data_IF_328867242178
#
_entry.id   IF_328867242178
#
_cell.length_a   1.000
_cell.length_b   1.000
_cell.length_c   1.000
_cell.angle_alpha   90.00
_cell.angle_beta   90.00
_cell.angle_gamma   90.00
#
_symmetry.space_group_name_H-M   'P 1'
#
loop_
_entity.id
_entity.type
_entity.pdbx_description
1 polymer ?
#
# COMPACT_ATOMS: atom_id res chain seq x y z
N UNK A 1 17.90 -1.61 20.71
CA UNK A 1 18.82 -1.97 20.24
C UNK A 1 18.41 -2.01 18.16
N UNK A 2 18.75 -1.18 17.72
CA UNK A 2 18.52 -1.14 16.11
C UNK A 2 18.29 -2.74 15.38
N UNK A 3 17.70 -3.51 15.35
CA UNK A 3 17.99 -5.00 14.70
C UNK A 3 18.21 -4.01 12.89
N UNK A 4 19.58 -4.24 12.41
CA UNK A 4 19.65 -3.86 11.06
C UNK A 4 18.98 -4.62 10.38
N UNK A 5 17.80 -3.99 9.75
CA UNK A 5 16.93 -4.25 8.78
C UNK A 5 17.71 -4.71 7.78
N UNK A 6 17.65 -5.70 7.60
CA UNK A 6 18.36 -5.81 6.30
C UNK A 6 17.82 -5.28 4.76
N UNK A 7 18.66 -3.97 4.53
CA UNK A 7 18.12 -3.30 3.41
C UNK A 7 18.22 -3.35 2.03
N UNK A 8 18.67 -4.97 1.52
CA UNK A 8 18.94 -5.13 0.24
C UNK A 8 17.80 -4.99 -0.76
N UNK A 9 16.65 -3.78 -0.19
CA UNK A 9 15.47 -3.76 -0.80
C UNK A 9 15.32 -2.13 -0.94
N UNK A 10 16.29 -0.80 -1.84
CA UNK A 10 16.41 0.46 -1.27
C UNK A 10 15.27 1.01 -2.40
N UNK A 11 15.26 -0.33 -3.46
CA UNK A 11 14.16 0.25 -4.61
C UNK A 11 12.86 0.76 -4.38
N UNK A 12 12.18 -0.48 -2.84
CA UNK A 12 11.19 0.01 -2.57
C UNK A 12 10.87 1.59 -1.84
N UNK A 13 11.72 1.85 -0.71
CA UNK A 13 11.96 3.19 -0.46
C UNK A 13 11.91 3.99 -1.61
N UNK A 14 12.82 3.86 -2.38
CA UNK A 14 12.81 4.79 -3.56
C UNK A 14 11.65 5.09 -4.17
N UNK A 15 10.68 4.19 -4.36
CA UNK A 15 9.55 3.89 -4.89
C UNK A 15 8.85 4.96 -4.00
N UNK A 16 8.75 4.28 -2.51
CA UNK A 16 7.54 4.93 -1.71
C UNK A 16 7.87 6.58 -1.30
N UNK A 17 9.46 6.97 -1.79
CA UNK A 17 10.04 7.98 -1.92
C UNK A 17 9.38 8.99 -3.08
N UNK A 18 9.22 8.58 -4.06
CA UNK A 18 8.71 8.64 -5.14
C UNK A 18 7.38 9.29 -5.42
N UNK A 19 6.87 8.65 -5.33
CA UNK A 19 5.04 8.21 -4.98
C UNK A 19 4.37 8.86 -4.16
N UNK A 20 5.06 8.88 -3.28
CA UNK A 20 4.15 9.57 -1.64
C UNK A 20 4.48 10.82 -1.84
N UNK A 21 4.66 11.67 -2.52
CA UNK A 21 4.96 13.18 -2.63
C UNK A 21 3.69 13.88 -2.03
N UNK A 22 4.13 14.60 -0.67
CA UNK A 22 2.47 15.14 -0.11
C UNK A 22 1.75 14.28 0.59
N UNK A 23 1.89 13.24 0.92
CA UNK A 23 1.04 12.02 1.62
C UNK A 23 1.67 12.15 3.23
N UNK A 24 0.50 12.51 3.75
CA UNK A 24 0.88 11.94 5.43
C UNK A 24 0.54 11.03 6.07
N UNK A 25 0.12 10.05 5.47
CA UNK A 25 -0.48 8.84 6.24
C UNK A 25 0.15 7.88 5.13
N UNK A 26 0.39 6.50 5.69
CA UNK A 26 0.33 5.52 4.99
C UNK A 26 -0.60 4.29 5.16
N UNK A 27 -0.92 3.58 4.10
CA UNK A 27 -2.12 2.35 4.44
C UNK A 27 -1.38 1.47 2.98
N UNK A 28 -1.62 0.39 4.09
CA UNK A 28 -0.81 -0.85 3.23
C UNK A 28 -1.80 -2.23 3.24
N UNK A 29 -1.90 -2.78 2.43
CA UNK A 29 -2.64 -4.40 1.97
C UNK A 29 -1.86 -5.12 2.18
N UNK A 30 -1.82 -6.39 2.90
CA UNK A 30 -0.99 -7.46 3.32
C UNK A 30 0.46 -7.46 3.80
N UNK A 31 0.65 -7.07 5.35
CA UNK A 31 1.52 -6.89 6.19
C UNK A 31 2.36 -7.97 5.97
N UNK A 32 2.10 -9.16 6.11
CA UNK A 32 2.95 -10.38 5.88
C UNK A 32 4.09 -9.99 6.91
N UNK A 33 5.55 -9.83 6.68
CA UNK A 33 6.44 -9.44 8.46
C UNK A 33 6.56 -8.07 8.81
N UNK A 34 5.86 -6.74 8.03
CA UNK A 34 5.72 -5.42 8.59
C UNK A 34 6.98 -4.97 7.64
N UNK A 35 7.72 -5.68 6.54
CA UNK A 35 8.57 -5.14 5.39
C UNK A 35 8.06 -3.53 5.02
N UNK A 36 6.98 -3.60 4.64
CA UNK A 36 6.47 -2.90 3.33
C UNK A 36 6.62 -1.31 4.95
N UNK A 37 5.62 -1.32 6.45
CA UNK A 37 5.69 -0.66 7.09
C UNK A 37 6.83 -0.46 7.29
N UNK A 38 7.94 -1.16 7.96
CA UNK A 38 9.50 -0.46 8.40
C UNK A 38 10.42 0.48 7.11
N UNK A 39 9.71 0.17 5.81
CA UNK A 39 10.11 1.38 4.40
C UNK A 39 9.48 2.17 4.89
N UNK A 40 8.19 2.25 4.65
CA UNK A 40 7.51 3.36 5.00
C UNK A 40 7.77 4.39 6.40
N UNK A 41 8.21 3.86 6.90
CA UNK A 41 8.75 4.33 8.08
C UNK A 41 10.17 5.12 7.83
N UNK A 42 11.12 4.40 7.71
CA UNK A 42 12.34 4.87 6.52
C UNK A 42 12.10 5.75 5.56
N UNK A 43 10.81 6.35 4.91
CA UNK A 43 10.30 7.34 3.98
C UNK A 43 10.83 8.71 4.78
N UNK A 44 10.19 8.45 6.30
CA UNK A 44 10.51 9.40 7.51
C UNK A 44 9.63 10.81 6.96
N UNK A 45 8.05 10.53 6.75
CA UNK A 45 7.28 11.48 5.79
C UNK A 45 6.17 11.00 6.27
N UNK A 46 5.50 10.41 6.92
CA UNK A 46 4.26 9.85 7.04
C UNK A 46 4.16 9.58 8.90
N UNK A 47 2.77 10.16 8.97
CA UNK A 47 2.09 10.66 10.48
C UNK A 47 1.97 9.25 11.00
N UNK A 48 0.78 8.97 10.31
CA UNK A 48 0.74 7.10 10.68
C UNK A 48 0.32 6.24 9.92
N UNK A 49 0.55 5.11 10.25
CA UNK A 49 0.48 3.79 9.67
C UNK A 49 -0.60 3.17 9.79
N UNK A 50 -0.92 2.76 9.22
CA UNK A 50 -2.21 1.30 9.14
C UNK A 50 -1.63 0.54 7.71
N UNK A 51 -1.73 -1.06 8.49
CA UNK A 51 -1.86 -1.98 7.81
C UNK A 51 -2.77 -3.70 8.05
N UNK A 52 -2.73 -4.17 7.45
CA UNK A 52 -3.87 -5.69 7.52
C UNK A 52 -3.08 -6.68 7.47
N UNK A 53 -3.15 -7.69 7.76
CA UNK A 53 -2.79 -8.77 7.32
C UNK A 53 -3.88 -10.51 7.96
N UNK A 54 -4.24 -10.83 7.04
CA UNK A 54 -5.07 -12.02 7.11
C UNK A 54 -4.45 -13.48 7.91
N UNK A 55 -3.55 -13.87 7.93
CA UNK A 55 -3.05 -14.69 8.76
C UNK A 55 -2.50 -14.77 10.44
N UNK A 56 -3.30 -15.18 10.98
CA UNK A 56 -3.21 -14.62 12.35
C UNK A 56 -2.27 -14.61 13.07
N UNK A 57 -1.26 -15.92 12.72
CA UNK A 57 0.71 -15.95 13.29
C UNK A 57 1.20 -14.46 12.96
N UNK A 58 1.14 -13.97 11.42
CA UNK A 58 1.93 -12.77 11.03
C UNK A 58 1.39 -11.95 11.86
N UNK A 59 0.07 -11.67 11.69
CA UNK A 59 -0.57 -10.87 12.50
C UNK A 59 -0.01 -10.50 13.78
N UNK A 60 0.11 -11.68 14.53
CA UNK A 60 0.55 -11.25 15.98
C UNK A 60 2.09 -11.04 15.91
N UNK A 61 2.92 -11.79 14.96
CA UNK A 61 3.91 -11.15 14.57
C UNK A 61 4.18 -10.03 14.34
N UNK A 62 2.92 -9.05 13.96
CA UNK A 62 3.39 -7.36 13.31
C UNK A 62 2.90 -6.74 14.61
N UNK A 63 2.08 -7.62 15.29
CA UNK A 63 1.17 -6.82 16.65
C UNK A 63 2.90 -6.41 17.54
N UNK A 64 3.87 -7.95 17.63
CA UNK A 64 4.45 -7.82 18.75
C UNK A 64 6.12 -6.50 18.08
N UNK A 65 6.36 -6.86 16.87
CA UNK A 65 6.63 -6.00 16.49
C UNK A 65 6.75 -4.29 16.21
N UNK A 66 5.61 -4.22 15.71
CA UNK A 66 5.37 -2.51 16.24
C UNK A 66 4.45 -2.32 17.36
N UNK A 67 4.87 -3.15 18.49
CA UNK A 67 4.65 -2.48 19.87
C UNK A 67 4.76 -1.11 20.72
N UNK A 68 6.22 -0.67 19.91
CA UNK A 68 6.45 0.82 20.19
C UNK A 68 6.10 1.71 19.55
N UNK A 69 4.85 1.55 18.27
CA UNK A 69 5.29 2.46 17.60
C UNK A 69 3.77 2.88 17.90
N UNK A 70 3.50 3.88 18.76
CA UNK A 70 2.35 4.46 19.06
C UNK A 70 1.20 4.93 17.20
N UNK A 71 1.77 5.33 15.89
CA UNK A 71 1.29 5.39 15.44
C UNK A 71 0.96 4.27 14.24
N UNK A 72 1.53 2.87 14.54
CA UNK A 72 1.28 1.92 13.65
C UNK A 72 -0.07 1.56 14.40
N UNK A 73 -1.29 1.11 13.16
CA UNK A 73 -2.31 0.20 13.38
C UNK A 73 -2.40 -0.75 12.59
N UNK A 74 -2.45 -2.10 12.79
CA UNK A 74 -2.83 -3.56 12.75
C UNK A 74 -3.84 -3.91 12.13
N UNK A 75 -4.60 -4.29 11.56
CA UNK A 75 -6.18 -4.86 11.58
C UNK A 75 -5.90 -6.46 11.00
N UNK A 76 -5.90 -7.45 12.10
CA UNK A 76 -6.17 -8.81 11.57
C UNK A 76 -7.44 -8.68 10.72
N UNK A 77 -7.30 -9.85 9.71
CA UNK A 77 -8.29 -10.08 8.58
C UNK A 77 -8.07 -9.51 7.02
N UNK A 78 -9.04 -9.94 6.34
CA UNK A 78 -8.87 -9.45 4.91
C UNK A 78 -9.08 -7.95 4.67
N UNK A 79 -8.13 -7.97 3.86
CA UNK A 79 -7.63 -6.04 3.42
C UNK A 79 -9.29 -5.38 3.32
N UNK A 80 -10.08 -6.02 2.47
CA UNK A 80 -11.42 -5.53 2.12
C UNK A 80 -11.83 -4.94 3.73
N UNK A 81 -12.26 -5.46 4.25
CA UNK A 81 -12.76 -5.56 5.92
C UNK A 81 -11.55 -4.49 6.64
N UNK A 82 -10.43 -4.48 7.04
CA UNK A 82 -9.63 -3.70 6.75
C UNK A 82 -10.20 -2.09 6.61
N UNK A 83 -10.11 -2.23 5.60
CA UNK A 83 -10.00 -1.08 4.31
C UNK A 83 -11.36 -0.16 4.56
N UNK A 84 -12.63 -0.81 5.04
CA UNK A 84 -13.78 -0.40 5.71
C UNK A 84 -14.09 0.09 7.13
N UNK A 85 -12.81 -0.44 7.44
CA UNK A 85 -12.88 0.65 8.88
C UNK A 85 -11.79 1.55 9.09
N UNK A 86 -10.50 1.60 8.46
CA UNK A 86 -9.75 2.56 7.87
C UNK A 86 -9.53 3.66 7.08
N UNK A 87 -10.43 3.41 5.73
CA UNK A 87 -11.06 4.81 4.93
C UNK A 87 -11.20 5.79 5.57
N UNK A 88 -12.52 5.53 6.08
CA UNK A 88 -13.83 6.78 6.95
C UNK A 88 -12.54 7.68 7.72
N UNK A 89 -11.51 7.15 8.31
CA UNK A 89 -10.94 8.00 8.98
C UNK A 89 -9.68 8.65 8.72
N UNK A 90 -9.79 8.41 7.34
CA UNK A 90 -8.16 9.13 6.67
C UNK A 90 -9.14 10.76 6.51
N UNK A 91 -8.68 11.95 6.83
CA UNK A 91 -8.36 13.44 7.04
C UNK A 91 -7.39 13.64 6.27
N UNK A 92 -6.24 13.19 6.01
CA UNK A 92 -5.10 13.53 5.39
C UNK A 92 -4.83 12.37 4.18
N UNK A 93 -3.70 13.27 3.10
CA UNK A 93 -3.61 12.83 1.93
C UNK A 93 -2.58 11.62 2.33
N UNK A 94 -3.39 10.42 1.72
CA UNK A 94 -2.31 9.31 2.00
C UNK A 94 -2.07 8.42 0.75
N UNK A 95 -0.99 7.60 1.00
CA UNK A 95 -0.58 6.61 0.17
C UNK A 95 -0.44 5.36 0.29
N UNK A 96 -1.13 4.72 -0.40
CA UNK A 96 -1.69 3.10 -0.64
C UNK A 96 -1.06 2.87 -1.34
N UNK A 97 -0.31 1.37 -0.15
CA UNK A 97 0.57 0.28 -1.06
C UNK A 97 -0.13 -1.02 -1.21
N UNK A 98 -0.59 -1.64 -2.38
CA UNK A 98 -1.14 -2.27 -2.26
C UNK A 98 -0.74 -3.71 -2.75
N UNK A 99 -0.69 -4.44 -1.71
CA UNK A 99 0.43 -5.90 -2.02
C UNK A 99 -0.49 -7.22 -1.15
N UNK A 100 -1.49 -7.08 -0.77
CA UNK A 100 -2.32 -8.23 -0.52
C UNK A 100 -2.41 -9.11 -1.56
N UNK A 101 -2.10 -10.27 -1.70
CA UNK A 101 -2.77 -11.26 -1.85
C UNK A 101 -2.73 -12.96 -1.38
N UNK A 102 -3.75 -13.47 -1.76
CA UNK A 102 -3.91 -15.30 -1.29
C UNK A 102 -3.11 -16.03 -1.75
N UNK A 103 -2.97 -17.55 -0.62
CA UNK A 103 -2.02 -18.44 -1.75
C UNK A 103 -3.12 -18.99 -2.89
N UNK A 104 -4.09 -19.18 -2.70
CA UNK A 104 -5.35 -19.05 -4.16
C UNK A 104 -4.69 -18.18 -5.09
N UNK A 105 -3.49 -17.34 -5.36
CA UNK A 105 -3.86 -16.54 -6.39
C UNK A 105 -4.68 -14.79 -6.72
N UNK A 106 -5.73 -15.38 -5.18
CA UNK A 106 -6.71 -13.92 -5.60
C UNK A 106 -5.94 -12.60 -4.76
N UNK A 107 -5.95 -11.52 -6.13
CA UNK A 107 -5.99 -10.60 -5.70
C UNK A 107 -7.09 -9.34 -5.04
N UNK A 108 -7.31 -9.33 -4.00
CA UNK A 108 -8.44 -8.17 -3.71
C UNK A 108 -8.12 -6.54 -3.95
N UNK A 109 -7.48 -5.96 -5.12
CA UNK A 109 -7.04 -5.00 -5.31
C UNK A 109 -8.07 -4.46 -6.07
N UNK A 110 -9.13 -4.71 -6.93
CA UNK A 110 -10.13 -4.12 -7.46
C UNK A 110 -11.02 -3.65 -6.33
N UNK A 111 -11.50 -4.71 -5.36
CA UNK A 111 -12.34 -4.34 -4.59
C UNK A 111 -11.71 -3.25 -3.63
N UNK A 112 -10.57 -3.12 -3.24
CA UNK A 112 -9.81 -2.32 -2.81
C UNK A 112 -9.94 -0.99 -3.10
N UNK A 113 -9.77 -0.75 -4.80
CA UNK A 113 -9.83 0.42 -5.55
C UNK A 113 -11.33 0.69 -5.29
N UNK A 114 -12.05 0.09 -5.20
CA UNK A 114 -13.55 0.37 -5.21
C UNK A 114 -13.81 1.31 -4.14
N UNK A 115 -13.32 0.47 -2.99
CA UNK A 115 -13.85 0.59 -1.47
C UNK A 115 -12.88 2.64 -1.34
N UNK A 116 -11.63 2.34 -1.77
CA UNK A 116 -10.86 3.84 -1.97
C UNK A 116 -11.78 5.00 -2.49
N UNK A 117 -12.57 4.58 -3.59
CA UNK A 117 -13.26 5.15 -4.34
C UNK A 117 -14.87 5.39 -3.63
N UNK A 118 -15.41 5.06 -2.77
CA UNK A 118 -16.47 5.27 -2.02
C UNK A 118 -16.96 5.33 -0.79
N UNK A 119 -15.15 5.07 -0.25
CA UNK A 119 -15.15 5.30 1.16
C UNK A 119 -14.39 6.30 1.87
N UNK A 120 -13.02 7.07 0.66
CA UNK A 120 -12.03 7.97 1.08
C UNK A 120 -13.15 9.49 1.17
N UNK A 121 -12.93 9.89 1.91
CA UNK A 121 -14.02 11.50 1.38
C UNK A 121 -12.81 12.66 0.62
N UNK A 122 -11.89 12.27 0.29
CA UNK A 122 -10.74 13.26 -1.37
C UNK A 122 -10.86 11.56 -1.79
N UNK A 123 -10.40 12.30 -3.23
CA UNK A 123 -9.58 11.65 -4.43
C UNK A 123 -8.17 11.52 -4.65
N UNK A 124 -7.69 12.46 -3.90
CA UNK A 124 -6.55 13.38 -3.74
C UNK A 124 -5.13 12.29 -3.27
N UNK A 125 -5.50 11.02 -3.03
CA UNK A 125 -4.65 10.47 -2.42
C UNK A 125 -3.63 9.68 -3.69
N UNK A 126 -2.31 9.18 -3.51
CA UNK A 126 -1.66 8.03 -4.54
C UNK A 126 -1.80 6.82 -4.00
N UNK A 127 -1.67 5.91 -4.78
CA UNK A 127 -1.56 4.53 -4.80
C UNK A 127 -0.43 3.80 -5.52
N UNK A 128 0.23 2.90 -5.08
CA UNK A 128 1.04 2.10 -5.74
C UNK A 128 0.74 0.67 -5.56
N UNK A 129 0.40 -0.11 -6.68
CA UNK A 129 0.52 -1.39 -6.65
C UNK A 129 1.72 -2.41 -7.22
N UNK A 130 1.32 -3.43 -6.28
CA UNK A 130 2.46 -4.53 -6.41
C UNK A 130 1.99 -5.60 -7.62
N UNK A 131 3.16 -6.16 -7.36
CA UNK A 131 3.03 -7.54 -8.05
C UNK A 131 2.15 -7.80 -9.68
N UNK A 132 2.49 -6.32 -11.09
CA UNK A 132 1.51 -6.41 -11.82
C UNK A 132 1.87 -7.76 -12.76
N UNK A 133 3.08 -7.85 -13.34
CA UNK A 133 3.33 -9.02 -14.21
C UNK A 133 2.61 -10.18 -13.80
N UNK A 134 2.57 -10.54 -12.76
CA UNK A 134 2.16 -12.03 -11.50
C UNK A 134 0.55 -12.07 -11.73
N UNK A 135 0.15 -10.59 -11.58
CA UNK A 135 -1.85 -10.86 -11.12
C UNK A 135 -2.37 -10.20 -12.09
N UNK A 136 -2.01 -8.82 -12.95
CA UNK A 136 -2.82 -8.75 -13.83
C UNK A 136 -2.63 -8.92 -15.43
N UNK A 137 -3.16 -8.64 -16.33
CA UNK A 137 -3.28 -8.93 -17.56
C UNK A 137 -2.16 -7.58 -18.20
N UNK A 138 -1.55 -8.15 -19.49
CA UNK A 138 -0.76 -6.94 -19.93
C UNK A 138 -1.46 -6.66 -21.23
N UNK A 139 -1.74 -5.53 -22.16
CA UNK A 139 -1.31 -4.25 -20.82
C UNK A 139 -2.81 -4.63 -19.34
N UNK A 140 -2.42 -3.93 -18.39
CA UNK A 140 -3.53 -3.79 -17.35
C UNK A 140 -4.27 -3.22 -17.04
N UNK A 141 -5.36 -3.11 -18.62
CA UNK A 141 -6.01 -1.71 -18.72
C UNK A 141 -7.22 -1.97 -17.76
N UNK A 142 -7.88 -2.72 -17.33
CA UNK A 142 -8.58 -2.75 -16.57
C UNK A 142 -8.55 -2.01 -14.74
N UNK A 143 -7.75 -2.04 -14.59
CA UNK A 143 -6.63 -2.03 -13.37
C UNK A 143 -6.58 -0.05 -13.72
N UNK A 144 -5.59 0.13 -14.66
CA UNK A 144 -5.99 1.71 -15.25
C UNK A 144 -6.93 2.27 -15.25
N UNK A 145 -8.39 1.69 -15.90
CA UNK A 145 -9.47 2.24 -15.51
C UNK A 145 -10.26 2.52 -14.31
N UNK A 146 -10.27 1.53 -13.11
CA UNK A 146 -10.26 1.71 -12.00
C UNK A 146 -9.49 2.76 -11.46
N UNK A 147 -8.33 2.84 -11.73
CA UNK A 147 -7.03 4.29 -10.80
C UNK A 147 -8.12 5.32 -11.31
N UNK A 148 -8.18 5.44 -12.77
CA UNK A 148 -8.83 7.04 -13.55
C UNK A 148 -10.49 7.35 -12.74
N UNK A 149 -10.99 5.85 -12.35
CA UNK A 149 -12.25 6.24 -12.31
C UNK A 149 -11.90 7.01 -10.56
N UNK A 150 -11.22 6.62 -9.82
CA UNK A 150 -11.00 7.01 -8.53
C UNK A 150 -10.44 8.80 -9.08
N UNK A 151 -9.44 9.04 -9.57
CA UNK A 151 -9.58 10.50 -10.04
C UNK A 151 -8.72 10.61 -12.06
N UNK A 152 -9.58 11.18 -12.26
CA UNK A 152 -9.30 11.24 -14.01
C UNK A 152 -8.01 12.24 -14.19
N UNK A 153 -7.48 12.77 -13.02
CA UNK A 153 -6.33 13.19 -13.12
C UNK A 153 -4.79 12.65 -12.72
N UNK A 154 -4.94 11.52 -12.10
CA UNK A 154 -3.77 10.47 -11.92
C UNK A 154 -2.33 10.36 -12.94
N UNK A 155 -1.43 10.79 -12.98
CA UNK A 155 -0.75 10.19 -13.45
C UNK A 155 -0.59 8.81 -13.60
N UNK A 156 -0.56 7.80 -14.73
CA UNK A 156 -0.30 6.30 -14.13
C UNK A 156 0.55 6.15 -14.74
N UNK A 157 1.64 5.52 -14.28
CA UNK A 157 3.07 4.98 -14.61
C UNK A 157 3.79 3.72 -14.25
N UNK A 158 4.13 2.66 -14.90
CA UNK A 158 5.16 1.45 -14.25
C UNK A 158 6.19 2.02 -14.07
N UNK A 159 6.75 1.25 -12.33
CA UNK A 159 7.65 2.28 -11.60
C UNK A 159 9.05 1.55 -11.93
N UNK A 160 10.24 1.60 -12.82
CA UNK A 160 11.24 1.09 -13.47
C UNK A 160 12.50 1.35 -12.44
N UNK A 161 12.41 2.11 -11.19
CA UNK A 161 13.28 1.80 -10.42
C UNK A 161 13.05 0.23 -9.43
N UNK A 162 12.27 -0.59 -9.72
CA UNK A 162 12.00 -1.70 -9.09
C UNK A 162 13.37 -2.62 -9.61
N UNK A 163 13.49 -3.66 -8.63
CA UNK A 163 14.73 -4.53 -9.03
C UNK A 163 14.09 -5.28 -10.48
N UNK A 164 12.91 -5.84 -10.55
CA UNK A 164 12.30 -5.92 -11.85
C UNK A 164 11.24 -4.45 -12.47
N UNK A 165 11.99 -4.05 -13.21
CA UNK A 165 11.46 -2.91 -14.18
C UNK A 165 9.86 -3.60 -14.59
N UNK A 166 8.97 -2.39 -13.97
CA UNK A 166 7.17 -2.23 -14.30
C UNK A 166 6.59 -3.23 -13.88
N UNK A 167 7.42 -3.97 -12.29
CA UNK A 167 6.82 -4.79 -11.37
C UNK A 167 5.54 -4.15 -10.63
N UNK A 168 5.53 -2.98 -10.44
CA UNK A 168 4.53 -2.07 -9.67
C UNK A 168 4.07 -0.64 -10.57
N UNK A 169 2.78 -0.16 -10.13
CA UNK A 169 2.19 0.35 -11.02
C UNK A 169 2.26 1.68 -10.06
N UNK A 170 1.83 3.08 -10.52
CA UNK A 170 1.51 4.26 -9.64
C UNK A 170 0.76 5.06 -10.49
N UNK A 171 -0.39 5.29 -9.40
CA UNK A 171 -1.53 6.39 -9.55
C UNK A 171 -1.07 7.61 -8.50
N UNK A 172 -0.78 8.55 -9.20
CA UNK A 172 -0.28 10.01 -7.97
C UNK A 172 -0.89 11.34 -9.15
N UNK A 173 -1.00 12.60 -7.99
CA UNK A 173 -1.20 13.92 -8.57
C UNK A 173 0.52 14.45 -8.20
N UNK A 174 0.53 15.41 -9.50
CA UNK A 174 1.47 16.74 -9.34
C UNK A 174 1.42 17.54 -8.15
#
# INVERSE_FOLDING_TARGET
MQKAIEMNDDYMIDGFRQYSEGCEYFVESGARLGKGVYKAIAVDRFEKFFTCELDSSRYQHCVDEFAEFDNVTIYEGFSTTAFAKILPQLDKKTFFYLDAHDEGGGMPTYEELDLIKELCSSNTHHILVDDIPVYFPDPPTELEERLRDINPAYIIERYEGHRIPGYQMAAYLK
#
